data_IF_370590891928
#
_entry.id   IF_370590891928
#
_cell.length_a   1.000
_cell.length_b   1.000
_cell.length_c   1.000
_cell.angle_alpha   90.00
_cell.angle_beta   90.00
_cell.angle_gamma   90.00
#
_symmetry.space_group_name_H-M   'P 1'
#
loop_
_entity.id
_entity.type
_entity.pdbx_description
1 polymer ?
#
# COMPACT_ATOMS: atom_id res chain seq x y z
N UNK A 1 -54.23 -47.03 -2.15
CA UNK A 1 -53.17 -47.12 -1.83
C UNK A 1 -52.62 -45.03 -2.27
N UNK A 2 -52.28 -44.79 -1.52
CA UNK A 2 -51.19 -43.20 -1.83
C UNK A 2 -50.28 -43.53 -1.96
N UNK A 3 -49.66 -43.25 -3.41
CA UNK A 3 -48.29 -43.14 -3.45
C UNK A 3 -47.64 -41.79 -2.12
N UNK A 4 -46.90 -42.41 -1.68
CA UNK A 4 -46.41 -41.18 -0.93
C UNK A 4 -45.85 -40.61 -1.45
N UNK A 5 -46.15 -39.53 -1.47
CA UNK A 5 -45.27 -38.04 -2.34
C UNK A 5 -44.42 -37.78 -1.32
N UNK A 6 -43.15 -38.64 -1.23
CA UNK A 6 -42.32 -38.20 -1.10
C UNK A 6 -42.06 -36.85 -1.27
N UNK A 7 -41.90 -35.94 -0.98
CA UNK A 7 -41.65 -34.57 -1.45
C UNK A 7 -40.29 -34.39 -0.60
N UNK A 8 -39.36 -35.29 -1.73
CA UNK A 8 -38.52 -34.95 -1.75
C UNK A 8 -38.14 -33.32 -1.98
N UNK A 9 -38.25 -32.83 -1.02
CA UNK A 9 -37.92 -31.64 -0.63
C UNK A 9 -36.35 -31.89 -0.58
N UNK A 10 -35.80 -31.75 -1.70
CA UNK A 10 -34.55 -32.04 -1.80
C UNK A 10 -34.10 -30.09 -1.20
N UNK A 11 -33.85 -30.33 -0.10
CA UNK A 11 -33.19 -29.34 0.85
C UNK A 11 -32.18 -28.92 -0.13
N UNK A 12 -31.89 -28.72 -1.03
CA UNK A 12 -30.47 -27.96 -1.62
C UNK A 12 -30.06 -27.03 -0.71
N UNK A 13 -29.55 -27.17 0.71
CA UNK A 13 -29.03 -26.57 1.22
C UNK A 13 -27.54 -26.20 0.37
N UNK A 14 -27.61 -25.43 -0.66
CA UNK A 14 -26.56 -24.06 -0.53
C UNK A 14 -26.07 -24.09 0.71
N UNK A 15 -25.25 -24.56 0.66
CA UNK A 15 -24.27 -24.01 1.99
C UNK A 15 -23.70 -22.79 1.23
N UNK A 16 -23.93 -21.66 1.52
CA UNK A 16 -23.74 -20.57 1.36
C UNK A 16 -22.26 -20.31 1.50
N UNK A 17 -21.70 -21.21 1.37
CA UNK A 17 -20.06 -20.65 1.88
C UNK A 17 -20.25 -19.09 1.84
N UNK A 18 -20.14 -18.77 2.57
CA UNK A 18 -19.73 -17.07 2.61
C UNK A 18 -18.38 -17.32 3.30
N UNK A 19 -17.45 -17.16 2.05
CA UNK A 19 -16.11 -17.39 2.39
C UNK A 19 -15.72 -15.52 2.48
N UNK A 20 -16.15 -15.47 3.82
CA UNK A 20 -15.17 -14.31 4.55
C UNK A 20 -14.13 -14.61 3.90
N UNK A 21 -13.47 -13.84 2.70
CA UNK A 21 -11.77 -13.37 2.44
C UNK A 21 -11.93 -12.56 3.53
N UNK A 22 -11.03 -13.32 4.73
CA UNK A 22 -10.18 -12.72 5.34
C UNK A 22 -9.86 -11.16 4.50
N UNK A 23 -10.71 -10.02 4.49
CA UNK A 23 -10.03 -9.04 3.82
C UNK A 23 -8.77 -8.42 4.67
N UNK A 24 -7.69 -9.22 4.05
CA UNK A 24 -6.51 -8.59 4.47
C UNK A 24 -6.69 -7.29 4.15
N UNK A 25 -6.14 -6.52 5.29
CA UNK A 25 -6.07 -5.18 5.45
C UNK A 25 -5.40 -4.37 4.18
N UNK A 26 -5.78 -4.85 2.70
CA UNK A 26 -4.68 -4.35 2.22
C UNK A 26 -5.49 -3.29 1.53
N UNK A 27 -4.68 -2.00 1.61
CA UNK A 27 -5.35 -0.77 0.78
C UNK A 27 -4.63 0.28 -0.08
N UNK A 28 -4.89 0.07 -1.46
CA UNK A 28 -3.93 0.68 -2.25
C UNK A 28 -4.22 2.30 -2.81
N UNK A 29 -3.14 3.23 -2.71
CA UNK A 29 -3.04 4.28 -3.27
C UNK A 29 -3.90 4.33 -4.55
N UNK A 30 -3.90 6.13 -4.76
CA UNK A 30 -4.33 6.20 -6.71
C UNK A 30 -3.01 6.68 -6.77
N UNK A 31 -2.78 6.36 -8.12
CA UNK A 31 -1.32 6.34 -8.89
C UNK A 31 -0.26 7.67 -7.87
N UNK A 32 1.01 7.86 -8.50
CA UNK A 32 1.77 8.98 -8.33
C UNK A 32 1.38 9.86 -8.70
N UNK A 33 0.91 11.16 -8.73
CA UNK A 33 1.25 12.44 -9.82
C UNK A 33 2.70 13.26 -9.01
N UNK A 34 3.17 13.75 -9.75
CA UNK A 34 3.79 15.04 -9.85
C UNK A 34 4.98 15.20 -10.77
N UNK A 35 5.76 16.15 -10.69
CA UNK A 35 7.03 16.19 -11.72
C UNK A 35 7.83 14.93 -12.34
N UNK A 36 8.28 14.47 -11.42
CA UNK A 36 9.39 13.27 -11.62
C UNK A 36 8.29 11.86 -11.32
N UNK A 37 7.66 11.72 -10.26
CA UNK A 37 7.51 10.54 -9.57
C UNK A 37 5.82 10.89 -10.17
N UNK A 38 5.07 10.01 -11.31
CA UNK A 38 4.06 10.21 -12.36
C UNK A 38 3.73 8.58 -12.45
N UNK A 39 4.05 7.70 -11.88
CA UNK A 39 3.40 6.40 -12.30
C UNK A 39 4.02 5.69 -10.89
N UNK A 40 3.09 4.27 -10.65
CA UNK A 40 2.66 3.31 -9.93
C UNK A 40 1.70 3.87 -9.11
N UNK A 41 1.65 3.22 -7.90
CA UNK A 41 1.04 3.50 -6.79
C UNK A 41 1.70 2.58 -5.41
N UNK A 42 0.95 2.81 -4.30
CA UNK A 42 1.78 1.91 -2.67
C UNK A 42 0.59 0.96 -2.30
N UNK A 43 0.82 -0.12 -2.08
CA UNK A 43 -0.31 -0.64 -1.13
C UNK A 43 0.35 -0.60 0.21
N UNK A 44 -0.98 -0.56 1.43
CA UNK A 44 -0.55 -0.79 2.52
C UNK A 44 -1.19 -2.18 2.82
N UNK A 45 0.22 -2.79 3.89
CA UNK A 45 -0.66 -4.54 4.34
C UNK A 45 0.30 -4.20 5.65
N UNK A 46 -0.25 -5.65 6.68
CA UNK A 46 0.33 -5.65 8.05
C UNK A 46 0.79 -6.80 7.78
N UNK A 47 1.88 -6.96 8.18
CA UNK A 47 2.78 -7.65 8.51
C UNK A 47 3.39 -8.43 9.63
N UNK A 48 2.93 -9.43 10.68
CA UNK A 48 3.62 -9.13 12.25
C UNK A 48 3.57 -8.19 12.44
N UNK A 49 2.37 -7.68 13.12
CA UNK A 49 1.58 -6.73 13.58
C UNK A 49 2.48 -5.35 13.24
N UNK A 50 3.16 -5.46 12.32
CA UNK A 50 3.84 -4.16 11.66
C UNK A 50 2.97 -3.64 10.35
N UNK A 51 3.31 -2.67 10.28
CA UNK A 51 2.22 -1.81 8.76
C UNK A 51 3.35 -1.63 7.84
N UNK A 52 3.23 -2.10 7.08
CA UNK A 52 4.33 -2.18 5.34
C UNK A 52 3.83 -1.24 4.60
N UNK A 53 4.22 -0.43 4.17
CA UNK A 53 4.36 0.15 2.00
C UNK A 53 4.91 -0.10 1.21
N UNK A 54 4.41 -0.90 0.41
CA UNK A 54 5.23 -1.69 -1.13
C UNK A 54 4.74 -0.09 -2.35
N UNK A 55 5.62 -0.52 -2.86
CA UNK A 55 5.62 0.64 -4.06
C UNK A 55 5.38 -0.25 -5.39
N UNK A 56 4.58 -0.45 -6.06
CA UNK A 56 3.95 -1.52 -7.36
C UNK A 56 5.23 -1.70 -7.89
N UNK A 57 4.78 -2.75 -8.99
CA UNK A 57 5.91 -3.08 -9.51
C UNK A 57 5.93 -1.92 -11.13
N UNK A 58 5.30 -1.43 -11.34
CA UNK A 58 5.20 -0.16 -12.31
C UNK A 58 6.10 1.15 -11.66
N UNK A 59 6.08 1.53 -10.72
CA UNK A 59 7.12 2.32 -9.82
C UNK A 59 7.81 2.56 -10.74
N UNK A 60 8.49 3.96 -10.89
CA UNK A 60 9.65 3.87 -11.44
C UNK A 60 10.41 4.91 -10.46
N UNK A 61 11.76 4.76 -10.26
CA UNK A 61 12.50 5.49 -9.25
C UNK A 61 12.99 6.82 -9.86
N UNK A 62 12.39 8.10 -9.67
CA UNK A 62 12.85 9.07 -10.27
C UNK A 62 14.61 9.21 -10.15
N UNK A 63 15.10 9.80 -11.70
CA UNK A 63 16.54 10.27 -11.19
C UNK A 63 16.52 11.73 -10.61
N UNK A 64 17.11 11.40 -9.23
CA UNK A 64 16.82 12.50 -9.03
C UNK A 64 18.51 11.77 -8.10
N UNK A 65 19.50 13.74 -6.97
CA UNK A 65 20.11 12.52 -6.25
C UNK A 65 19.96 11.89 -5.12
N UNK A 66 18.86 12.44 -4.43
CA UNK A 66 18.52 12.08 -3.35
C UNK A 66 17.42 11.73 -2.86
N UNK A 67 16.33 10.69 -4.28
CA UNK A 67 15.05 10.54 -3.28
C UNK A 67 14.62 9.53 -2.05
N UNK A 68 13.72 10.25 -1.31
CA UNK A 68 13.30 9.66 -0.02
C UNK A 68 11.82 8.75 0.03
N UNK A 69 11.67 8.15 0.94
CA UNK A 69 10.08 8.26 1.26
C UNK A 69 9.94 9.20 2.36
N UNK A 70 8.22 9.92 1.95
CA UNK A 70 8.20 11.09 3.18
C UNK A 70 6.61 10.77 3.35
N UNK A 71 6.32 9.99 4.41
CA UNK A 71 4.91 10.29 4.66
C UNK A 71 4.53 11.31 5.14
N UNK A 72 3.01 11.40 4.98
CA UNK A 72 2.22 12.36 5.29
C UNK A 72 1.08 12.03 6.15
N UNK A 73 0.62 12.07 7.57
CA UNK A 73 -0.64 11.41 8.32
C UNK A 73 -1.87 12.76 7.98
N UNK A 74 -2.95 12.09 8.30
CA UNK A 74 -3.77 12.55 8.21
C UNK A 74 -4.29 13.93 8.86
N UNK A 75 -3.00 14.54 9.97
CA UNK A 75 -2.93 16.13 10.64
C UNK A 75 -1.91 16.73 9.60
N UNK A 76 -1.46 16.19 8.75
CA UNK A 76 -0.70 17.46 7.76
C UNK A 76 0.97 17.21 8.19
N UNK A 77 1.11 16.12 9.36
CA UNK A 77 2.58 15.89 9.87
C UNK A 77 3.42 15.48 8.62
N UNK A 78 4.63 16.01 8.57
CA UNK A 78 5.74 15.19 7.29
C UNK A 78 6.48 14.34 8.42
N UNK A 79 7.10 13.19 8.01
CA UNK A 79 7.77 12.22 8.09
C UNK A 79 8.79 11.88 7.36
N UNK A 80 10.28 12.32 6.87
CA UNK A 80 11.31 11.59 6.20
C UNK A 80 11.46 10.41 6.64
N UNK A 81 11.33 9.11 5.87
CA UNK A 81 11.54 8.00 6.91
C UNK A 81 13.15 7.65 6.00
N UNK A 82 12.88 6.58 4.28
CA UNK A 82 13.53 6.66 4.28
C UNK A 82 14.54 6.99 2.83
N UNK A 83 15.61 6.42 2.58
CA UNK A 83 16.33 6.91 1.30
C UNK A 83 15.80 5.45 -0.09
N UNK A 84 15.15 5.98 -1.06
CA UNK A 84 14.76 5.24 -1.97
C UNK A 84 15.57 4.47 -2.74
N UNK A 85 16.81 4.89 -3.08
CA UNK A 85 18.13 4.48 -3.12
C UNK A 85 19.26 4.16 -2.16
N UNK A 86 19.91 3.29 -2.22
CA UNK A 86 21.45 3.00 -1.35
C UNK A 86 22.34 2.37 -2.16
N UNK A 87 23.39 2.79 -2.04
CA UNK A 87 24.70 2.17 -2.76
C UNK A 87 24.83 0.75 -2.37
N UNK A 88 24.41 -0.45 -3.31
CA UNK A 88 25.09 -1.79 -3.14
C UNK A 88 26.40 -1.65 -3.62
N UNK A 89 26.73 -3.04 -3.77
CA UNK A 89 28.65 -3.25 -4.30
C UNK A 89 28.27 -3.16 -5.34
N UNK A 90 27.02 -3.59 -5.61
CA UNK A 90 26.73 -3.73 -7.39
C UNK A 90 25.95 -2.75 -7.35
N UNK A 91 25.91 -1.74 -7.89
CA UNK A 91 25.02 -0.98 -8.82
C UNK A 91 23.95 -0.36 -7.09
N UNK A 92 22.52 0.05 -7.09
CA UNK A 92 21.65 0.64 -6.88
C UNK A 92 20.67 -0.16 -5.83
N UNK A 93 20.64 -0.45 -4.50
CA UNK A 93 19.70 -1.19 -4.11
C UNK A 93 18.42 -0.60 -3.81
N UNK A 94 17.55 -0.61 -4.46
CA UNK A 94 15.83 -0.09 -4.50
C UNK A 94 15.31 -0.69 -3.54
N UNK A 95 15.01 0.17 -2.72
CA UNK A 95 14.14 0.33 -1.06
C UNK A 95 12.90 0.28 -1.74
N UNK A 96 12.03 -0.68 -2.29
CA UNK A 96 10.41 -1.29 -3.05
C UNK A 96 9.46 -1.39 -1.59
N UNK A 97 10.26 -1.69 -0.42
CA UNK A 97 9.23 -1.69 0.59
C UNK A 97 9.62 -1.02 2.20
N UNK A 98 8.94 -0.77 3.06
CA UNK A 98 9.28 -0.07 4.30
C UNK A 98 8.34 -0.20 5.17
N UNK A 99 8.54 -0.34 6.58
CA UNK A 99 8.10 -0.69 7.74
C UNK A 99 8.19 0.75 8.17
N UNK A 100 6.69 1.22 8.16
CA UNK A 100 6.08 2.06 8.57
C UNK A 100 6.50 2.32 9.99
N UNK A 101 7.23 3.22 10.37
CA UNK A 101 7.93 3.93 12.14
C UNK A 101 6.71 3.21 12.86
N UNK A 102 6.48 3.27 14.04
CA UNK A 102 5.72 3.52 15.17
C UNK A 102 4.85 4.29 15.31
N UNK A 103 5.52 5.47 15.19
CA UNK A 103 5.13 6.93 15.87
C UNK A 103 4.60 7.67 14.64
N UNK A 104 4.58 7.04 13.59
CA UNK A 104 3.76 7.72 12.07
C UNK A 104 2.18 6.92 12.50
N UNK A 105 1.11 7.77 12.25
CA UNK A 105 0.10 6.82 12.74
C UNK A 105 -0.91 7.32 11.43
N UNK A 106 -1.91 6.89 11.05
CA UNK A 106 -3.15 7.71 9.63
C UNK A 106 -2.03 7.81 8.63
N UNK A 107 -1.59 7.32 7.95
CA UNK A 107 -0.66 7.85 6.83
C UNK A 107 -1.78 7.95 5.94
N UNK A 108 -1.95 9.50 5.05
CA UNK A 108 -3.04 9.53 4.61
C UNK A 108 -2.22 10.13 3.17
N UNK A 109 -1.01 9.97 3.09
CA UNK A 109 0.25 9.63 1.28
C UNK A 109 1.29 9.52 1.70
N UNK A 110 1.78 9.02 0.96
CA UNK A 110 3.14 8.63 0.68
C UNK A 110 3.65 9.77 -0.49
N UNK A 111 5.13 10.45 -0.06
CA UNK A 111 5.47 11.35 -1.18
C UNK A 111 7.23 11.09 -1.35
N UNK A 112 7.29 11.06 -2.36
CA UNK A 112 8.55 11.02 -3.09
C UNK A 112 9.61 12.33 -3.05
N UNK A 113 10.41 11.82 -1.86
CA UNK A 113 10.56 13.63 -2.06
C UNK A 113 12.61 13.58 -1.64
N UNK A 114 13.01 14.63 -3.05
CA UNK A 114 14.03 14.91 -3.25
C UNK A 114 14.77 15.19 -2.33
N UNK A 115 15.76 14.84 -1.08
CA UNK A 115 16.05 15.66 0.18
C UNK A 115 17.41 16.40 -0.23
N UNK A 116 17.82 16.44 -1.19
CA UNK A 116 18.73 17.58 -1.76
C UNK A 116 18.72 18.35 -2.34
N UNK A 117 17.24 18.30 -3.12
CA UNK A 117 17.19 19.83 -3.43
C UNK A 117 15.38 20.40 -2.74
N UNK A 118 15.07 19.38 -1.90
CA UNK A 118 14.19 19.80 -0.69
C UNK A 118 12.81 20.06 -1.69
N UNK A 119 12.74 18.57 -2.87
CA UNK A 119 11.47 19.00 -3.41
C UNK A 119 10.60 17.62 -3.87
N UNK A 120 9.05 18.14 -3.92
CA UNK A 120 8.31 17.00 -4.05
C UNK A 120 8.33 16.23 -5.37
N UNK A 121 8.71 14.96 -5.51
CA UNK A 121 8.87 14.33 -7.03
C UNK A 121 7.73 14.01 -7.13
N UNK A 122 6.40 13.71 -6.90
CA UNK A 122 5.33 13.24 -6.90
C UNK A 122 4.86 12.58 -5.34
N UNK A 123 3.44 12.47 -5.45
CA UNK A 123 2.62 11.91 -4.03
C UNK A 123 1.49 11.14 -4.82
N UNK A 124 1.27 10.10 -3.98
CA UNK A 124 0.12 9.04 -3.79
C UNK A 124 -0.50 9.19 -2.75
N UNK A 125 -1.75 9.09 -3.17
CA UNK A 125 -2.83 9.26 -2.06
C UNK A 125 -3.83 8.48 -1.42
N UNK A 126 -3.66 7.38 -0.21
CA UNK A 126 -4.98 7.09 -0.14
C UNK A 126 -6.20 7.51 0.46
N UNK A 127 -7.17 6.93 0.00
CA UNK A 127 -8.85 7.33 0.10
C UNK A 127 -9.11 7.65 1.73
N UNK A 128 -8.41 6.88 2.51
CA UNK A 128 -8.83 7.10 4.07
C UNK A 128 -7.36 6.76 4.43
N UNK A 129 -6.97 6.97 5.59
CA UNK A 129 -5.78 6.91 6.38
C UNK A 129 -5.59 5.86 6.27
N UNK A 130 -4.12 5.06 6.90
CA UNK A 130 -3.96 3.82 7.11
C UNK A 130 -2.55 4.03 7.94
N UNK A 131 -2.51 2.34 8.72
CA UNK A 131 -1.96 2.54 10.22
C UNK A 131 -1.79 1.16 10.25
#
# INVERSE_FOLDING_TARGET
NKPVQFLFRSLLMTTLFAVTAVAQDMHTSGQFQGPKANKGHVTHSTRDGKSILTLSDDFVVPDTPDPHWQLVDSDGNVYLVDKLKTKAFVGDKFKKEIVVPSYVKNVSKVVIWCAWAEANLGEASFSSPVH
#
